data_IF_210404340408
#
_entry.id   IF_210404340408
#
_cell.length_a   1.000
_cell.length_b   1.000
_cell.length_c   1.000
_cell.angle_alpha   90.00
_cell.angle_beta   90.00
_cell.angle_gamma   90.00
#
_symmetry.space_group_name_H-M   'P 1'
#
loop_
_entity.id
_entity.type
_entity.pdbx_description
1 polymer ?
#
# COMPACT_ATOMS: atom_id res chain seq x y z
N UNK A 1 4.42 -23.75 -14.04
CA UNK A 1 4.53 -24.13 -15.71
C UNK A 1 2.67 -24.21 -15.94
N UNK A 2 1.95 -25.17 -15.51
CA UNK A 2 0.74 -24.71 -16.04
C UNK A 2 -0.24 -23.74 -15.96
N UNK A 3 -0.23 -22.78 -14.98
CA UNK A 3 -0.62 -21.28 -14.76
C UNK A 3 -0.37 -20.26 -15.74
N UNK A 4 0.82 -20.44 -15.84
CA UNK A 4 1.91 -19.19 -17.13
C UNK A 4 1.16 -19.82 -18.91
N UNK A 5 1.08 -20.98 -18.91
CA UNK A 5 0.57 -21.60 -20.17
C UNK A 5 -1.60 -21.06 -20.26
N UNK A 6 -1.96 -20.87 -18.72
CA UNK A 6 -3.31 -20.61 -18.61
C UNK A 6 -3.36 -18.98 -18.97
N UNK A 7 -2.52 -18.27 -18.73
CA UNK A 7 -2.28 -16.77 -19.10
C UNK A 7 -2.41 -16.41 -20.16
N UNK A 8 -1.12 -17.12 -20.76
CA UNK A 8 -0.84 -16.95 -22.24
C UNK A 8 -2.04 -17.00 -23.17
N UNK A 9 -2.63 -18.44 -22.94
CA UNK A 9 -3.93 -18.66 -23.52
C UNK A 9 -4.79 -17.73 -23.23
N UNK A 10 -5.27 -17.37 -22.26
CA UNK A 10 -6.39 -16.17 -21.77
C UNK A 10 -5.92 -14.90 -22.74
N UNK A 11 -4.71 -14.26 -22.67
CA UNK A 11 -4.22 -13.42 -23.60
C UNK A 11 -4.10 -13.46 -25.21
N UNK A 12 -4.00 -14.69 -25.66
CA UNK A 12 -3.51 -15.02 -27.06
C UNK A 12 -5.31 -14.78 -27.63
N UNK A 13 -6.63 -14.75 -27.08
CA UNK A 13 -7.64 -13.71 -27.91
C UNK A 13 -7.91 -12.66 -27.74
N UNK A 14 -7.07 -11.78 -27.12
CA UNK A 14 -7.14 -10.61 -26.83
C UNK A 14 -8.13 -9.78 -26.27
N UNK A 15 -8.54 -10.46 -25.34
CA UNK A 15 -9.99 -9.86 -24.43
C UNK A 15 -10.01 -8.78 -23.85
N UNK A 16 -10.92 -8.02 -23.92
CA UNK A 16 -11.16 -6.65 -22.72
C UNK A 16 -10.86 -6.41 -21.60
N UNK A 17 -11.64 -6.98 -21.00
CA UNK A 17 -11.31 -7.78 -19.35
C UNK A 17 -10.90 -9.36 -19.25
N UNK A 18 -10.01 -9.43 -18.26
CA UNK A 18 -9.11 -10.52 -17.95
C UNK A 18 -9.83 -10.99 -16.35
N UNK A 19 -10.34 -11.89 -16.31
CA UNK A 19 -10.65 -11.99 -14.69
C UNK A 19 -9.68 -13.74 -14.19
N UNK A 20 -9.30 -13.73 -13.19
CA UNK A 20 -8.18 -14.22 -12.66
C UNK A 20 -8.86 -14.74 -11.15
N UNK A 21 -9.13 -15.72 -11.14
CA UNK A 21 -9.57 -16.42 -9.82
C UNK A 21 -8.82 -17.09 -8.73
N UNK A 22 -8.80 -16.97 -8.13
CA UNK A 22 -6.93 -17.17 -6.98
C UNK A 22 -6.00 -17.55 -7.45
N UNK A 23 -5.38 -16.88 -9.02
CA UNK A 23 -4.33 -17.19 -10.05
C UNK A 23 -3.18 -18.05 -9.19
N UNK A 24 -2.90 -17.60 -7.80
CA UNK A 24 -1.53 -17.52 -7.22
C UNK A 24 -1.24 -18.51 -5.83
N UNK A 25 -2.49 -18.49 -5.35
CA UNK A 25 -2.98 -19.75 -4.71
C UNK A 25 -2.30 -20.97 -4.08
N UNK A 26 -1.97 -22.12 -5.19
CA UNK A 26 -1.47 -23.15 -5.42
C UNK A 26 0.43 -22.75 -5.39
N UNK A 27 0.84 -21.89 -5.69
CA UNK A 27 2.30 -21.08 -5.77
C UNK A 27 3.12 -20.98 -4.30
N UNK A 28 3.78 -21.54 -4.35
CA UNK A 28 5.50 -21.08 -3.58
C UNK A 28 5.49 -19.64 -3.76
N UNK A 29 6.03 -19.30 -2.01
CA UNK A 29 6.32 -17.86 -1.63
C UNK A 29 6.98 -16.86 -2.75
N UNK A 30 8.51 -17.53 -3.31
CA UNK A 30 8.84 -16.97 -4.47
C UNK A 30 8.44 -16.75 -5.96
N UNK A 31 7.93 -17.87 -6.09
CA UNK A 31 7.36 -18.24 -7.39
C UNK A 31 6.03 -17.20 -7.80
N UNK A 32 5.49 -17.35 -6.26
CA UNK A 32 4.09 -16.25 -6.10
C UNK A 32 4.68 -14.75 -6.63
N UNK A 33 5.68 -14.35 -6.04
CA UNK A 33 6.00 -13.02 -6.45
C UNK A 33 6.38 -12.29 -7.63
N UNK A 34 7.25 -13.30 -8.24
CA UNK A 34 7.98 -13.64 -9.62
C UNK A 34 6.86 -13.42 -10.38
N UNK A 35 5.68 -14.15 -10.10
CA UNK A 35 4.27 -14.87 -11.42
C UNK A 35 3.68 -12.71 -11.51
N UNK A 36 3.04 -12.17 -9.57
CA UNK A 36 3.06 -11.47 -9.30
C UNK A 36 3.54 -9.95 -10.64
N UNK A 37 4.97 -9.90 -10.67
CA UNK A 37 5.47 -8.94 -11.03
C UNK A 37 5.27 -8.86 -12.33
N UNK A 38 5.60 -10.45 -12.94
CA UNK A 38 5.66 -10.37 -14.35
C UNK A 38 4.31 -10.14 -15.05
N UNK A 39 2.98 -10.43 -14.19
CA UNK A 39 1.43 -9.95 -14.70
C UNK A 39 1.59 -8.24 -14.73
N UNK A 40 1.77 -7.86 -13.41
CA UNK A 40 2.26 -6.27 -13.28
C UNK A 40 2.55 -5.56 -14.80
N UNK A 41 4.14 -6.28 -15.23
CA UNK A 41 4.29 -5.62 -16.04
C UNK A 41 3.81 -6.02 -17.13
N UNK A 42 3.17 -7.37 -17.76
CA UNK A 42 2.54 -7.67 -18.60
C UNK A 42 1.10 -6.98 -18.38
N UNK A 43 0.36 -6.24 -17.09
CA UNK A 43 -0.68 -5.23 -17.59
C UNK A 43 -0.25 -4.11 -18.05
N UNK A 44 0.69 -3.32 -17.42
CA UNK A 44 1.59 -1.89 -18.03
C UNK A 44 1.50 -1.89 -19.85
N UNK A 45 1.84 -2.95 -19.75
CA UNK A 45 2.17 -3.08 -20.92
C UNK A 45 0.52 -2.91 -22.07
N UNK A 46 0.15 -3.89 -21.59
CA UNK A 46 -1.50 -4.23 -21.95
C UNK A 46 -2.66 -3.19 -21.96
N UNK A 47 -2.73 -2.45 -21.05
CA UNK A 47 -3.38 -1.31 -20.57
C UNK A 47 -5.09 -1.87 -20.22
N UNK A 48 -5.09 -3.14 -20.16
CA UNK A 48 -6.56 -4.17 -20.06
C UNK A 48 -6.59 -3.96 -19.03
N UNK A 49 -8.04 -3.99 -18.69
CA UNK A 49 -8.86 -4.47 -17.33
C UNK A 49 -8.85 -5.81 -16.58
N UNK A 50 -8.23 -5.79 -15.64
CA UNK A 50 -7.88 -7.25 -15.17
C UNK A 50 -8.75 -6.88 -13.72
N UNK A 51 -9.45 -7.84 -13.61
CA UNK A 51 -10.06 -8.52 -12.27
C UNK A 51 -9.56 -9.77 -11.25
N UNK A 52 -9.24 -9.33 -9.85
CA UNK A 52 -8.80 -10.32 -9.38
C UNK A 52 -9.62 -11.00 -8.23
N UNK A 53 -9.92 -12.04 -8.42
CA UNK A 53 -10.38 -12.73 -6.96
C UNK A 53 -9.29 -13.15 -6.55
N UNK A 54 -9.18 -12.61 -4.87
CA UNK A 54 -8.12 -13.35 -3.49
C UNK A 54 -8.67 -13.27 -2.59
N UNK A 55 -8.11 -14.24 -2.20
CA UNK A 55 -8.23 -13.96 -0.25
C UNK A 55 -7.34 -13.47 0.80
N UNK A 56 -5.62 -13.36 -0.09
CA UNK A 56 -4.48 -12.68 0.17
C UNK A 56 -4.59 -10.78 0.56
N UNK A 57 -5.15 -10.25 1.25
CA UNK A 57 -5.01 -8.58 1.23
C UNK A 57 -3.64 -8.03 0.58
N UNK A 58 -2.63 -8.82 0.86
CA UNK A 58 -1.60 -8.03 0.59
C UNK A 58 -1.06 -8.53 -1.06
N UNK A 59 -1.53 -9.42 -1.60
CA UNK A 59 -1.86 -9.80 -3.20
C UNK A 59 -2.97 -8.52 -3.76
N UNK A 60 -3.91 -8.34 -3.48
CA UNK A 60 -4.95 -7.24 -3.51
C UNK A 60 -4.22 -5.86 -3.69
N UNK A 61 -4.07 -5.70 -2.09
CA UNK A 61 -2.95 -3.81 -2.20
C UNK A 61 -2.11 -4.01 -3.33
N UNK A 62 -0.73 -5.09 -3.60
CA UNK A 62 -0.14 -5.05 -4.85
C UNK A 62 -0.54 -5.14 -6.20
N UNK A 63 -1.57 -5.86 -6.37
CA UNK A 63 -2.08 -5.78 -7.95
C UNK A 63 -2.89 -4.61 -8.29
N UNK A 64 -3.99 -4.02 -7.24
CA UNK A 64 -5.05 -3.41 -7.48
C UNK A 64 -4.96 -2.19 -7.29
N UNK A 65 -5.45 -1.40 -8.52
CA UNK A 65 -5.93 0.05 -8.33
C UNK A 65 -7.02 0.33 -7.23
N UNK A 66 -8.34 -0.71 -7.34
CA UNK A 66 -9.08 -0.62 -6.24
C UNK A 66 -9.15 -2.23 -6.30
N UNK A 67 -9.74 -1.82 -4.63
CA UNK A 67 -10.00 -3.13 -4.08
C UNK A 67 -11.78 -3.15 -3.42
N UNK A 68 -12.44 -4.11 -3.60
CA UNK A 68 -13.59 -4.51 -3.31
C UNK A 68 -13.42 -5.83 -2.28
N UNK A 69 -13.58 -4.82 -0.81
CA UNK A 69 -13.93 -6.39 0.33
C UNK A 69 -15.37 -6.97 0.26
N UNK A 70 -15.25 -7.67 0.15
CA UNK A 70 -16.83 -8.79 0.19
C UNK A 70 -16.80 -9.70 1.74
N UNK A 71 -18.04 -9.55 2.54
CA UNK A 71 -18.25 -10.31 3.52
C UNK A 71 -19.75 -10.76 3.67
N UNK A 72 -19.80 -12.05 3.62
CA UNK A 72 -21.10 -12.79 3.73
C UNK A 72 -21.95 -12.69 2.25
N UNK A 73 -21.76 -12.44 0.95
CA UNK A 73 -21.77 -11.66 -0.36
C UNK A 73 -21.98 -10.71 -0.82
N UNK A 74 -21.97 -9.71 0.33
CA UNK A 74 -22.39 -8.21 0.20
C UNK A 74 -21.14 -7.23 0.42
N UNK A 75 -20.43 -6.49 -0.72
CA UNK A 75 -19.65 -5.34 -0.59
C UNK A 75 -19.51 -4.77 0.91
N UNK A 76 -18.64 -4.91 1.83
CA UNK A 76 -18.46 -4.01 2.45
C UNK A 76 -17.29 -2.69 2.36
N UNK A 77 -16.89 -2.89 1.85
CA UNK A 77 -15.84 -1.28 1.32
C UNK A 77 -15.20 -2.01 -0.09
N UNK A 78 -15.36 -0.72 -0.71
CA UNK A 78 -14.77 -0.33 -1.89
C UNK A 78 -13.50 0.81 -2.13
N UNK A 79 -12.83 0.97 -3.05
CA UNK A 79 -11.34 1.56 -2.61
C UNK A 79 -9.92 1.50 -2.81
N UNK A 80 -9.31 2.29 -3.17
CA UNK A 80 -7.99 2.33 -3.26
C UNK A 80 -7.53 1.41 -2.19
N UNK A 81 -6.12 0.68 -2.65
CA UNK A 81 -5.68 0.07 -1.15
C UNK A 81 -5.33 1.10 0.06
N UNK A 82 -4.35 2.52 -0.72
CA UNK A 82 -4.47 3.75 1.06
C UNK A 82 -5.76 3.56 1.46
N UNK A 83 -6.99 4.15 0.78
CA UNK A 83 -8.07 4.71 1.41
C UNK A 83 -8.45 3.62 2.02
N UNK A 84 -8.71 2.03 1.79
CA UNK A 84 -9.30 1.01 2.65
C UNK A 84 -8.25 0.97 4.05
N UNK A 85 -6.75 1.36 3.56
CA UNK A 85 -5.79 0.97 4.50
C UNK A 85 -6.07 2.15 5.70
N UNK A 86 -6.06 3.54 5.55
CA UNK A 86 -6.45 4.48 6.47
C UNK A 86 -7.37 4.37 6.74
N UNK A 87 -8.69 4.23 6.06
CA UNK A 87 -10.04 4.89 6.71
C UNK A 87 -10.76 3.33 6.32
N UNK A 88 -10.61 2.09 7.19
CA UNK A 88 -11.67 0.93 7.45
C UNK A 88 -13.02 1.32 7.88
N UNK A 89 -13.73 0.84 6.84
CA UNK A 89 -14.92 1.09 7.24
C UNK A 89 -16.08 0.40 8.69
N UNK A 90 -15.31 -0.66 9.10
CA UNK A 90 -16.04 -1.77 9.75
C UNK A 90 -14.59 -2.28 10.33
N UNK A 91 -15.27 -3.00 11.54
CA UNK A 91 -13.80 -4.31 12.00
C UNK A 91 -13.74 -5.56 11.03
N UNK A 92 -14.68 -5.92 10.73
CA UNK A 92 -14.16 -7.17 9.68
C UNK A 92 -12.90 -5.80 8.88
N UNK A 93 -13.51 -4.70 7.57
CA UNK A 93 -12.06 -4.45 7.03
C UNK A 93 -10.53 -4.03 7.67
N UNK A 94 -10.85 -3.52 9.19
CA UNK A 94 -9.55 -3.11 10.12
C UNK A 94 -9.22 -4.45 10.25
N UNK A 95 -10.14 -5.67 10.77
CA UNK A 95 -8.77 -6.77 10.80
C UNK A 95 -8.29 -7.26 9.39
N UNK A 96 -8.48 -7.28 8.58
CA UNK A 96 -8.34 -7.56 7.45
C UNK A 96 -6.76 -6.38 7.17
N UNK A 97 -6.43 -5.12 7.59
CA UNK A 97 -5.36 -4.38 7.10
C UNK A 97 -4.97 -4.50 8.34
N UNK A 98 -4.71 -5.18 9.50
CA UNK A 98 -3.88 -5.30 10.58
C UNK A 98 -2.79 -5.49 10.92
N UNK A 99 -2.44 -6.61 9.53
CA UNK A 99 -1.09 -7.36 8.99
C UNK A 99 -0.40 -6.16 7.90
N UNK A 100 -0.98 -5.13 7.61
CA UNK A 100 -0.68 -4.74 6.25
C UNK A 100 0.30 -3.63 6.64
N UNK A 101 1.66 -3.81 6.46
CA UNK A 101 2.46 -2.87 6.64
C UNK A 101 2.37 -1.19 5.95
N UNK A 102 1.52 -0.59 7.10
CA UNK A 102 0.93 0.70 6.47
C UNK A 102 1.85 1.70 5.73
N UNK A 103 3.40 2.02 6.05
CA UNK A 103 4.26 2.42 5.45
C UNK A 103 4.74 2.18 4.00
N UNK A 104 3.81 0.92 3.35
CA UNK A 104 4.47 0.72 2.49
C UNK A 104 2.97 1.26 1.01
N UNK A 105 1.84 1.31 2.05
CA UNK A 105 0.69 1.79 1.43
C UNK A 105 0.73 2.87 1.63
N UNK A 106 0.57 3.75 2.72
CA UNK A 106 0.26 4.77 2.98
C UNK A 106 1.07 6.13 2.37
N UNK A 107 0.50 6.98 1.49
CA UNK A 107 1.25 8.38 1.62
C UNK A 107 1.57 9.31 2.87
N UNK A 108 2.65 10.30 2.49
CA UNK A 108 2.93 11.10 3.52
C UNK A 108 1.93 11.88 3.90
N UNK A 109 1.09 12.69 2.61
CA UNK A 109 -0.74 13.04 2.99
C UNK A 109 -1.33 12.35 3.99
N UNK A 110 -1.25 11.15 4.06
CA UNK A 110 -2.46 10.35 4.91
C UNK A 110 -1.91 10.57 6.25
N UNK A 111 -0.43 10.14 6.70
CA UNK A 111 -0.02 10.28 8.08
C UNK A 111 0.41 11.79 8.92
N UNK A 112 0.96 13.03 7.96
CA UNK A 112 1.25 14.25 8.55
C UNK A 112 0.47 14.66 9.53
N UNK A 113 0.90 15.47 10.11
CA UNK A 113 0.66 16.36 11.31
C UNK A 113 0.13 17.66 9.94
N UNK A 114 -1.31 18.47 10.43
CA UNK A 114 -1.32 19.36 9.97
C UNK A 114 -1.08 20.50 10.63
N UNK A 115 -0.18 20.61 11.38
CA UNK A 115 -0.10 21.57 12.57
C UNK A 115 1.66 21.34 12.14
N UNK A 116 2.02 23.03 11.32
CA UNK A 116 3.20 22.65 10.89
C UNK A 116 4.28 23.43 12.30
N UNK A 117 5.62 23.29 12.85
CA UNK A 117 7.02 23.41 13.36
C UNK A 117 7.26 24.83 12.86
N UNK A 118 7.99 25.50 13.54
CA UNK A 118 8.74 26.80 12.89
C UNK A 118 10.24 26.65 12.22
N UNK A 119 10.28 25.10 12.08
CA UNK A 119 11.58 24.61 11.57
C UNK A 119 11.26 23.92 10.05
N UNK A 120 10.07 23.33 10.34
CA UNK A 120 9.25 23.10 8.95
C UNK A 120 8.39 24.38 8.14
N UNK A 121 8.51 25.16 8.88
CA UNK A 121 8.42 26.71 7.83
C UNK A 121 9.28 27.05 7.39
N UNK A 122 10.68 27.36 8.26
CA UNK A 122 12.02 27.68 7.80
C UNK A 122 12.24 26.87 6.65
N UNK A 123 12.44 25.20 6.51
CA UNK A 123 12.15 24.69 5.80
C UNK A 123 11.75 24.39 4.29
N UNK A 124 10.57 25.42 4.48
CA UNK A 124 9.39 25.41 3.09
C UNK A 124 9.98 26.40 2.41
N UNK A 125 10.64 27.21 2.67
CA UNK A 125 11.64 28.04 1.94
C UNK A 125 12.72 27.31 0.88
N UNK A 126 12.94 26.63 1.31
CA UNK A 126 13.51 25.35 0.16
C UNK A 126 13.08 24.51 -0.66
N UNK A 127 12.50 24.53 -1.29
CA UNK A 127 11.34 23.44 -2.25
C UNK A 127 12.30 22.18 -2.62
N UNK A 128 13.41 22.14 -2.12
CA UNK A 128 14.09 20.84 -2.35
C UNK A 128 14.19 20.01 -1.19
N UNK A 129 13.86 20.33 0.17
CA UNK A 129 13.30 19.99 0.88
C UNK A 129 12.09 19.33 1.67
N UNK A 130 10.76 20.27 0.34
CA UNK A 130 9.37 19.90 0.59
C UNK A 130 9.24 18.51 -0.03
N UNK A 131 8.46 17.65 0.94
CA UNK A 131 8.25 16.30 0.54
C UNK A 131 6.51 16.27 0.00
N UNK A 132 6.62 15.82 -1.48
CA UNK A 132 4.66 15.77 -1.86
C UNK A 132 3.82 14.58 -1.11
N UNK A 133 2.90 15.65 -0.74
CA UNK A 133 1.82 15.00 -0.24
C UNK A 133 1.49 13.12 -0.38
N UNK A 134 2.27 13.17 -2.18
CA UNK A 134 1.45 11.49 -2.37
C UNK A 134 2.57 10.93 -2.25
N UNK A 135 4.20 11.31 -1.59
CA UNK A 135 5.01 10.29 -1.92
C UNK A 135 4.51 9.74 -0.54
N UNK A 136 5.35 8.51 -1.03
CA UNK A 136 5.01 7.14 -0.39
C UNK A 136 5.75 6.97 0.95
N UNK A 137 5.16 6.41 2.21
CA UNK A 137 6.33 6.64 3.18
C UNK A 137 6.91 5.56 2.83
N UNK A 138 7.46 4.66 2.61
CA UNK A 138 8.62 3.96 2.18
C UNK A 138 9.87 4.19 1.48
N UNK A 139 9.40 5.26 0.59
CA UNK A 139 10.05 6.22 -0.27
C UNK A 139 10.97 7.27 0.52
N UNK A 140 10.59 7.13 2.23
CA UNK A 140 11.06 8.81 2.62
C UNK A 140 11.62 8.23 3.88
N UNK A 141 11.83 6.92 3.80
CA UNK A 141 12.44 6.28 5.66
C UNK A 141 13.55 6.88 5.54
N UNK A 142 14.65 6.10 4.70
CA UNK A 142 15.79 6.77 4.99
C UNK A 142 16.31 8.28 4.75
N UNK A 143 15.77 8.85 4.44
CA UNK A 143 16.06 10.45 4.33
C UNK A 143 15.49 11.00 5.74
N UNK A 144 13.89 10.38 5.81
CA UNK A 144 12.99 11.54 7.42
C UNK A 144 13.73 10.02 8.93
N UNK A 145 14.69 9.24 8.54
CA UNK A 145 15.25 8.87 9.98
C UNK A 145 16.37 9.03 9.95
N UNK A 146 17.34 9.80 9.08
CA UNK A 146 18.48 10.15 9.27
C UNK A 146 18.80 11.30 9.67
N UNK A 147 18.11 11.94 9.89
CA UNK A 147 17.82 12.93 11.18
C UNK A 147 16.52 13.50 11.98
N UNK A 148 16.42 14.38 12.97
CA UNK A 148 15.07 14.54 13.39
C UNK A 148 14.54 15.67 13.02
N UNK A 149 14.93 15.93 12.03
CA UNK A 149 13.92 17.16 11.43
C UNK A 149 12.58 16.97 10.88
N UNK A 150 11.71 18.16 10.91
CA UNK A 150 10.43 17.87 10.64
C UNK A 150 10.89 18.66 9.19
N UNK A 151 10.33 17.53 8.18
CA UNK A 151 9.93 18.07 6.73
C UNK A 151 8.97 18.51 6.38
N UNK A 152 8.51 19.79 5.69
CA UNK A 152 7.31 20.19 5.19
C UNK A 152 6.77 19.19 4.12
N UNK A 153 5.50 18.87 4.31
CA UNK A 153 4.92 18.51 3.02
C UNK A 153 4.20 19.54 2.28
N UNK A 154 3.79 19.49 0.96
CA UNK A 154 3.61 20.34 0.14
C UNK A 154 2.37 19.79 -0.71
N UNK A 155 0.91 20.39 -1.38
CA UNK A 155 0.07 19.55 -2.07
C UNK A 155 1.11 19.79 -3.53
N UNK A 156 0.47 18.58 -4.24
CA UNK A 156 1.54 18.31 -5.39
C UNK A 156 0.92 19.21 -6.65
N UNK A 157 -0.02 19.99 -6.50
CA UNK A 157 -0.76 20.68 -7.66
C UNK A 157 -0.33 22.17 -7.48
N UNK A 158 -1.04 22.80 -5.98
CA UNK A 158 -1.00 24.23 -5.83
C UNK A 158 0.49 24.59 -4.97
N UNK A 159 1.50 23.54 -4.67
CA UNK A 159 2.15 23.93 -4.30
C UNK A 159 2.62 24.45 -2.62
N UNK A 160 1.33 24.44 -2.11
CA UNK A 160 0.87 25.26 -0.69
C UNK A 160 1.84 24.28 0.25
N UNK A 161 1.56 24.77 1.50
CA UNK A 161 2.36 23.68 2.60
C UNK A 161 0.98 23.29 3.25
N UNK A 162 0.83 22.11 3.28
CA UNK A 162 -0.10 21.52 3.52
C UNK A 162 -0.05 20.58 5.19
N UNK A 163 1.33 20.25 5.55
CA UNK A 163 1.81 19.54 7.11
C UNK A 163 3.56 19.48 6.97
N UNK A 164 3.22 18.76 8.01
CA UNK A 164 5.13 18.00 8.08
C UNK A 164 4.87 17.00 8.62
N UNK A 165 5.88 16.16 8.61
CA UNK A 165 6.10 14.51 8.60
C UNK A 165 7.94 14.58 9.54
N UNK A 166 7.74 14.19 10.26
CA UNK A 166 9.09 13.69 11.56
C UNK A 166 8.98 12.25 11.44
N UNK A 167 10.20 11.80 11.86
CA UNK A 167 10.58 10.59 12.40
C UNK A 167 9.84 9.77 13.32
N UNK A 168 9.37 10.54 14.13
CA UNK A 168 8.25 9.98 15.07
C UNK A 168 6.90 9.75 14.27
N UNK A 169 6.32 9.93 13.35
CA UNK A 169 5.31 10.01 12.55
C UNK A 169 5.71 8.44 11.75
N UNK A 170 6.54 8.56 10.86
CA UNK A 170 7.42 7.94 10.34
C UNK A 170 7.54 6.37 11.08
N UNK A 171 8.45 6.26 12.33
CA UNK A 171 8.32 5.26 13.17
C UNK A 171 6.83 4.54 13.69
N UNK A 172 5.82 5.36 14.07
CA UNK A 172 4.60 4.84 14.50
C UNK A 172 3.97 3.91 13.47
N UNK A 173 4.02 4.86 11.71
CA UNK A 173 3.48 3.81 11.30
C UNK A 173 4.19 2.68 10.37
N UNK A 174 5.08 2.65 10.81
CA UNK A 174 5.80 1.12 10.73
C UNK A 174 5.42 0.50 12.44
N UNK A 175 5.16 0.70 13.34
CA UNK A 175 5.22 0.47 14.68
C UNK A 175 3.65 -0.95 14.18
N UNK A 176 2.78 -0.72 13.50
CA UNK A 176 1.66 -1.60 13.49
C UNK A 176 2.00 -2.85 12.78
N UNK A 177 3.63 -3.07 12.86
CA UNK A 177 3.90 -4.57 12.84
C UNK A 177 4.89 -5.29 14.05
N UNK A 178 4.46 -4.76 14.79
CA UNK A 178 5.31 -4.99 16.19
C UNK A 178 4.56 -5.73 17.56
N UNK A 179 3.58 -6.38 17.07
CA UNK A 179 2.52 -7.15 18.61
C UNK A 179 2.96 -8.93 17.30
N UNK A 180 3.78 -9.23 17.46
CA UNK A 180 4.04 -10.76 17.55
C UNK A 180 3.88 -10.87 18.85
N UNK A 181 3.11 -11.48 19.49
CA UNK A 181 2.69 -11.94 20.53
C UNK A 181 3.95 -13.06 20.69
N UNK A 182 4.89 -13.14 21.64
CA UNK A 182 5.85 -13.80 22.08
C UNK A 182 4.72 -14.52 23.12
N UNK A 183 4.17 -15.41 22.92
CA UNK A 183 3.56 -16.20 23.79
C UNK A 183 4.99 -17.01 25.37
N UNK A 184 4.60 -16.05 25.72
CA UNK A 184 5.52 -16.80 26.69
C UNK A 184 5.23 -18.57 26.66
N UNK A 185 6.56 -19.32 26.94
CA UNK A 185 6.55 -20.84 27.16
C UNK A 185 5.63 -21.12 28.37
N UNK A 186 5.20 -21.61 27.93
CA UNK A 186 4.16 -22.22 29.50
C UNK A 186 5.47 -23.04 29.90
N UNK A 187 5.90 -22.67 31.33
CA UNK A 187 6.80 -23.57 32.07
C UNK A 187 5.51 -24.94 32.33
N UNK A 188 6.30 -25.98 32.35
CA UNK A 188 5.91 -27.48 32.90
C UNK A 188 6.26 -27.71 33.65
#
# INVERSE_FOLDING_TARGET
MQQRVGLARAMAVEPEILIFDEPFSALDPLIRREMQDELLDIQKKLQRTMVFITHDFLEAIKMGDHIAIMKDGEISQVGTPEEIVANPVDKYVKDFCEDVPKYKVLSAGKVMRKECSDESKKLFSDKTKCIDENAKIETLIDQICEDDTAYPIINAQSGELVGEIDRTIVMKSMKSLSLIHISEPTRL
#
